data_IF_726855855901
#
_entry.id   IF_726855855901
#
_cell.length_a   1.000
_cell.length_b   1.000
_cell.length_c   1.000
_cell.angle_alpha   90.00
_cell.angle_beta   90.00
_cell.angle_gamma   90.00
#
_symmetry.space_group_name_H-M   'P 1'
#
loop_
_entity.id
_entity.type
_entity.pdbx_description
1 polymer ?
#
# COMPACT_ATOMS: atom_id res chain seq x y z
N UNK A 1 6.91 6.59 -3.05
CA UNK A 1 4.98 6.92 -2.80
C UNK A 1 4.91 5.89 -4.07
N UNK A 2 3.32 5.50 -3.97
CA UNK A 2 2.77 4.80 -4.71
C UNK A 2 2.13 5.59 -5.77
N UNK A 3 2.13 5.20 -7.23
CA UNK A 3 0.82 6.03 -8.03
C UNK A 3 -0.35 6.38 -7.18
N UNK A 4 -0.94 5.51 -6.84
CA UNK A 4 -2.28 5.52 -6.04
C UNK A 4 -2.51 4.36 -5.00
N UNK A 5 -3.25 4.36 -3.58
CA UNK A 5 -3.96 3.74 -2.64
C UNK A 5 -5.26 3.50 -2.66
N UNK A 6 -5.95 4.44 -3.26
CA UNK A 6 -7.56 5.06 -3.24
C UNK A 6 -7.67 4.83 -5.27
N UNK A 7 -8.72 4.29 -5.96
CA UNK A 7 -9.02 4.37 -7.11
C UNK A 7 -10.24 4.10 -7.35
N UNK A 8 -11.07 5.35 -7.32
CA UNK A 8 -12.41 5.62 -7.54
C UNK A 8 -12.28 5.95 -9.31
N UNK A 9 -13.95 6.04 -9.46
CA UNK A 9 -14.01 6.41 -10.88
C UNK A 9 -13.34 7.98 -11.35
N UNK A 10 -13.73 8.91 -10.61
CA UNK A 10 -13.31 10.25 -10.76
C UNK A 10 -12.01 10.47 -9.54
N UNK A 11 -11.20 9.88 -9.21
CA UNK A 11 -10.21 10.02 -8.33
C UNK A 11 -9.37 9.03 -8.25
N UNK A 12 -8.17 9.43 -8.29
CA UNK A 12 -7.05 8.28 -7.88
C UNK A 12 -5.85 9.20 -7.38
N UNK A 13 -5.20 8.70 -6.19
CA UNK A 13 -4.29 8.94 -5.17
C UNK A 13 -3.91 8.16 -4.35
N UNK A 14 -2.71 8.65 -3.98
CA UNK A 14 -2.21 8.05 -3.14
C UNK A 14 -2.33 8.78 -1.47
N UNK A 15 -3.01 7.95 -0.67
CA UNK A 15 -3.73 8.79 0.26
C UNK A 15 -3.40 7.97 1.92
N UNK A 16 -2.53 6.63 1.63
CA UNK A 16 -2.69 5.72 2.55
C UNK A 16 -1.16 6.11 2.67
N UNK A 17 -0.46 5.45 3.94
CA UNK A 17 1.00 5.70 4.07
C UNK A 17 1.10 4.75 5.60
N UNK A 18 2.03 3.75 5.93
CA UNK A 18 2.43 2.93 7.02
C UNK A 18 3.82 3.58 7.20
N UNK A 19 4.07 4.46 8.23
CA UNK A 19 4.85 4.88 8.38
C UNK A 19 6.15 4.23 9.49
N UNK A 20 7.21 4.50 9.42
CA UNK A 20 8.12 3.35 10.79
C UNK A 20 9.25 3.90 11.07
N UNK A 21 9.59 3.46 12.23
CA UNK A 21 10.96 4.48 12.92
C UNK A 21 11.71 3.32 12.47
N UNK A 22 12.64 4.09 11.78
CA UNK A 22 14.05 3.92 10.50
C UNK A 22 15.17 3.36 11.60
N UNK A 23 15.35 3.74 12.93
CA UNK A 23 16.52 3.26 13.53
C UNK A 23 15.86 1.67 13.97
N UNK A 24 14.78 1.78 14.08
CA UNK A 24 14.33 0.08 14.94
C UNK A 24 14.17 -0.87 14.30
N UNK A 25 13.48 -0.47 13.00
CA UNK A 25 12.87 -1.21 11.94
C UNK A 25 13.38 -1.32 10.92
N UNK A 26 14.24 -2.30 10.04
CA UNK A 26 14.42 -2.62 8.80
C UNK A 26 12.91 -3.30 7.87
N UNK A 27 12.86 -2.66 6.59
CA UNK A 27 11.47 -3.12 5.61
C UNK A 27 12.17 -4.35 5.26
N UNK A 28 11.84 -5.19 5.16
CA UNK A 28 11.94 -6.61 4.40
C UNK A 28 11.58 -6.39 3.03
N UNK A 29 10.55 -6.54 3.10
CA UNK A 29 9.23 -6.93 1.84
C UNK A 29 8.30 -5.79 1.60
N UNK A 30 7.95 -5.35 0.81
CA UNK A 30 6.49 -4.63 0.35
C UNK A 30 5.57 -5.67 -0.79
N UNK A 31 4.70 -5.38 -0.48
CA UNK A 31 3.30 -6.25 -1.14
C UNK A 31 3.13 -5.43 -2.80
N UNK A 32 3.13 -5.92 -3.73
CA UNK A 32 3.27 -5.39 -4.92
C UNK A 32 2.05 -4.41 -5.02
N UNK A 33 1.56 -3.68 -5.64
CA UNK A 33 0.13 -2.59 -5.48
C UNK A 33 -0.08 -3.13 -7.04
N UNK A 34 -1.34 -3.25 -7.37
CA UNK A 34 -2.09 -3.48 -8.33
C UNK A 34 -1.63 -2.52 -9.71
N UNK A 35 -1.49 -2.50 -10.74
CA UNK A 35 -1.57 -1.74 -11.13
C UNK A 35 -3.13 -0.72 -12.04
N UNK A 36 -3.13 0.09 -12.73
CA UNK A 36 -4.04 1.07 -12.71
C UNK A 36 -4.92 0.42 -13.91
N UNK A 37 -4.92 -0.37 -15.12
CA UNK A 37 -5.30 -0.75 -16.01
C UNK A 37 -6.63 -2.05 -15.54
N UNK A 38 -5.69 -2.58 -14.98
CA UNK A 38 -6.46 -3.94 -14.11
C UNK A 38 -7.52 -3.28 -13.69
N UNK A 39 -7.17 -2.40 -12.92
CA UNK A 39 -8.39 -1.65 -11.95
C UNK A 39 -9.67 -0.94 -12.63
N UNK A 40 -9.26 -0.15 -13.40
CA UNK A 40 -10.08 0.30 -14.01
C UNK A 40 -11.02 -0.10 -15.14
N UNK A 41 -11.08 -1.41 -15.37
CA UNK A 41 -11.37 -2.26 -16.39
C UNK A 41 -13.05 -2.32 -16.47
N UNK A 42 -13.78 -1.60 -15.35
CA UNK A 42 -15.06 -2.04 -15.00
C UNK A 42 -15.53 -0.73 -14.67
N UNK A 43 -14.71 0.14 -14.08
CA UNK A 43 -15.06 1.69 -13.19
C UNK A 43 -14.80 2.44 -12.29
N UNK A 44 -13.34 1.63 -12.41
CA UNK A 44 -12.18 1.62 -10.64
C UNK A 44 -12.78 0.60 -9.58
N UNK A 45 -12.68 1.25 -8.44
CA UNK A 45 -12.99 0.73 -6.89
C UNK A 45 -14.07 1.49 -6.67
N UNK A 46 -14.57 0.21 -5.36
CA UNK A 46 -14.79 -0.65 -5.19
C UNK A 46 -15.82 -1.35 -6.70
N UNK A 47 -15.43 -2.86 -6.44
CA UNK A 47 -15.10 -3.56 -7.70
C UNK A 47 -16.45 -4.97 -7.46
N UNK A 48 -16.98 -6.07 -8.20
CA UNK A 48 -17.18 -7.40 -7.48
C UNK A 48 -16.12 -8.12 -6.96
N UNK A 49 -15.07 -7.95 -7.70
CA UNK A 49 -13.34 -8.65 -7.24
C UNK A 49 -13.08 -8.21 -5.89
N UNK A 50 -13.29 -6.54 -5.45
CA UNK A 50 -12.93 -5.60 -4.46
C UNK A 50 -13.61 -5.10 -3.81
N UNK A 51 -13.90 -5.27 -2.75
CA UNK A 51 -14.73 -4.57 -1.90
C UNK A 51 -14.64 -3.34 -1.33
N UNK A 52 -13.10 -2.87 -1.28
CA UNK A 52 -12.82 -1.21 -0.81
C UNK A 52 -12.16 -0.38 -2.05
N UNK A 53 -12.32 0.62 -2.33
CA UNK A 53 -12.15 1.86 -3.11
C UNK A 53 -10.59 1.93 -2.22
N UNK A 54 -9.90 1.30 -1.39
CA UNK A 54 -8.67 1.71 -0.90
C UNK A 54 -8.02 0.38 -1.40
N UNK A 55 -6.69 0.46 -1.78
CA UNK A 55 -6.11 -0.67 -2.16
C UNK A 55 -5.07 -1.13 -0.93
N UNK A 56 -4.95 -2.61 -0.21
CA UNK A 56 -4.12 -2.32 1.29
C UNK A 56 -2.82 -2.50 0.96
N UNK A 57 -2.45 -1.99 1.83
CA UNK A 57 -0.88 -1.44 1.89
C UNK A 57 -0.04 -2.86 2.84
N UNK A 58 0.72 -3.51 2.89
CA UNK A 58 1.18 -4.56 3.30
C UNK A 58 2.86 -4.41 3.18
N UNK A 59 3.76 -4.63 4.66
CA UNK A 59 5.06 -4.17 4.78
C UNK A 59 5.30 -4.96 5.44
N UNK A 60 6.10 -5.80 5.53
CA UNK A 60 7.21 -6.63 6.35
C UNK A 60 8.63 -6.18 6.80
N UNK A 61 8.81 -5.86 8.30
CA UNK A 61 9.44 -5.38 9.03
C UNK A 61 10.62 -6.80 9.37
N UNK A 62 11.81 -6.23 9.64
CA UNK A 62 12.77 -7.01 10.76
C UNK A 62 13.03 -6.02 11.76
N UNK A 63 13.18 -6.61 13.15
CA UNK A 63 13.36 -5.12 14.14
C UNK A 63 15.20 -5.41 13.84
N UNK A 64 15.56 -4.54 14.24
CA UNK A 64 16.78 -3.96 14.44
C UNK A 64 17.31 -4.37 16.05
N UNK A 65 18.85 -5.30 15.95
CA UNK A 65 19.19 -5.50 17.34
C UNK A 65 19.24 -4.30 18.37
N UNK A 66 18.73 -3.92 19.24
CA UNK A 66 19.50 -3.10 20.19
C UNK A 66 20.88 -3.44 20.51
N UNK A 67 21.41 -2.55 20.07
CA UNK A 67 22.65 -2.80 20.55
C UNK A 67 22.36 -2.49 22.53
N UNK A 68 23.39 -3.91 22.87
CA UNK A 68 22.91 -3.84 24.38
C UNK A 68 24.38 -2.84 24.81
N UNK A 69 23.78 -1.68 25.69
CA UNK A 69 24.21 -0.78 26.24
C UNK A 69 25.07 -0.95 27.22
#
# INVERSE_FOLDING_TARGET
EPLFTNCTRDFLGTLDYIFYTADSLMVESLLELLDEESLRKDTGLPSPEWSSDHIALLAEFRCRPRGRR
#
